data_IF_636357998831
#
_entry.id   IF_636357998831
#
_cell.length_a   1.000
_cell.length_b   1.000
_cell.length_c   1.000
_cell.angle_alpha   90.00
_cell.angle_beta   90.00
_cell.angle_gamma   90.00
#
_symmetry.space_group_name_H-M   'P 1'
#
loop_
_entity.id
_entity.type
_entity.pdbx_description
1 polymer ?
#
# COMPACT_ATOMS: atom_id res chain seq x y z
N UNK A 1 -19.09 1.51 12.89
CA UNK A 1 -17.56 1.03 12.14
C UNK A 1 -16.67 1.88 12.24
N UNK A 2 -15.40 2.19 12.87
CA UNK A 2 -14.44 2.88 12.32
C UNK A 2 -13.86 2.87 10.54
N UNK A 3 -13.44 4.17 10.09
CA UNK A 3 -12.99 4.57 8.93
C UNK A 3 -12.12 3.30 8.32
N UNK A 4 -11.00 2.54 9.14
CA UNK A 4 -10.39 1.08 8.95
C UNK A 4 -11.28 0.00 8.78
N UNK A 5 -12.18 0.01 9.02
CA UNK A 5 -13.22 -1.20 9.33
C UNK A 5 -14.43 -0.77 7.81
N UNK A 6 -14.77 0.09 7.65
CA UNK A 6 -15.21 0.51 6.27
C UNK A 6 -14.57 -0.23 5.07
N UNK A 7 -13.35 0.40 4.89
CA UNK A 7 -12.02 0.27 3.88
C UNK A 7 -12.15 -1.12 3.83
N UNK A 8 -11.84 -1.91 5.29
CA UNK A 8 -11.44 -3.15 5.08
C UNK A 8 -13.05 -3.82 4.94
N UNK A 9 -13.89 -3.82 4.54
CA UNK A 9 -15.41 -4.38 4.46
C UNK A 9 -15.71 -3.88 3.03
N UNK A 10 -15.16 -3.37 2.35
CA UNK A 10 -15.30 -3.33 0.85
C UNK A 10 -14.73 -4.65 0.13
N UNK A 11 -13.95 -5.15 0.79
CA UNK A 11 -12.54 -6.20 0.16
C UNK A 11 -13.98 -7.85 0.52
N UNK A 12 -15.15 -7.61 1.21
CA UNK A 12 -15.58 -8.63 1.57
C UNK A 12 -16.90 -8.57 1.00
N UNK A 13 -17.58 -7.04 0.14
CA UNK A 13 -18.90 -7.14 -0.39
C UNK A 13 -19.24 -7.53 -1.73
N UNK A 14 -20.33 -8.54 -1.82
CA UNK A 14 -20.57 -9.58 -2.81
C UNK A 14 -20.63 -8.30 -4.29
N UNK A 15 -20.68 -7.52 -4.18
CA UNK A 15 -20.69 -6.23 -5.41
C UNK A 15 -19.17 -6.66 -5.97
N UNK A 16 -18.26 -6.08 -4.45
CA UNK A 16 -16.52 -5.83 -4.93
C UNK A 16 -16.41 -7.15 -5.97
N UNK A 17 -16.46 -8.26 -4.84
CA UNK A 17 -16.27 -9.68 -5.46
C UNK A 17 -16.93 -10.44 -6.50
N UNK A 18 -18.20 -9.80 -7.18
CA UNK A 18 -18.58 -10.28 -8.33
C UNK A 18 -17.97 -9.83 -9.52
N UNK A 19 -17.55 -8.54 -9.22
CA UNK A 19 -16.99 -7.04 -10.00
C UNK A 19 -15.31 -7.82 -9.86
N UNK A 20 -14.59 -8.06 -9.50
CA UNK A 20 -13.40 -8.68 -9.52
C UNK A 20 -13.30 -10.12 -10.15
N UNK A 21 -14.63 -11.34 -10.14
CA UNK A 21 -15.03 -12.55 -10.76
C UNK A 21 -15.28 -11.67 -12.13
N UNK A 22 -15.35 -10.69 -12.73
CA UNK A 22 -15.71 -10.23 -14.23
C UNK A 22 -15.04 -9.55 -14.35
N UNK A 23 -13.29 -8.87 -13.86
CA UNK A 23 -12.50 -8.60 -13.96
C UNK A 23 -11.65 -9.32 -14.29
N UNK A 24 -11.49 -10.61 -14.00
CA UNK A 24 -10.41 -12.10 -14.24
C UNK A 24 -11.34 -12.31 -15.36
N UNK A 25 -12.79 -12.40 -15.63
CA UNK A 25 -12.79 -12.85 -16.89
C UNK A 25 -12.87 -12.08 -18.17
N UNK A 26 -11.81 -11.22 -18.40
CA UNK A 26 -11.96 -10.62 -19.53
C UNK A 26 -12.52 -8.95 -19.25
N UNK A 27 -13.05 -8.34 -17.84
CA UNK A 27 -13.06 -7.42 -18.09
C UNK A 27 -11.52 -6.06 -17.53
N UNK A 28 -12.17 -4.48 -17.69
CA UNK A 28 -10.88 -3.86 -17.96
C UNK A 28 -10.36 -3.53 -16.68
N UNK A 29 -8.64 -2.57 -16.89
CA UNK A 29 -7.86 -2.93 -16.16
C UNK A 29 -8.27 -1.58 -14.83
N UNK A 30 -9.29 -0.90 -15.24
CA UNK A 30 -9.30 -0.16 -13.95
C UNK A 30 -10.74 -0.51 -13.68
N UNK A 31 -11.49 -0.52 -12.70
CA UNK A 31 -12.97 -0.47 -12.37
C UNK A 31 -13.27 0.52 -11.00
N UNK A 32 -13.90 1.67 -11.43
CA UNK A 32 -14.14 2.62 -10.31
C UNK A 32 -14.89 1.97 -8.87
N UNK A 33 -15.45 2.21 -8.14
CA UNK A 33 -16.22 1.86 -7.21
C UNK A 33 -16.22 2.85 -5.93
N UNK A 34 -17.51 3.22 -5.56
CA UNK A 34 -18.00 3.83 -4.47
C UNK A 34 -18.74 3.51 -3.37
N UNK A 35 -17.99 3.56 -1.80
CA UNK A 35 -18.77 2.82 -0.83
C UNK A 35 -18.03 3.79 0.21
N UNK A 36 -19.61 3.85 1.28
CA UNK A 36 -19.76 4.47 2.16
C UNK A 36 -18.69 6.05 2.21
N UNK A 37 -19.15 6.52 1.04
CA UNK A 37 -18.84 7.62 0.36
C UNK A 37 -17.21 7.85 0.51
N UNK A 38 -16.91 7.11 0.01
CA UNK A 38 -15.15 6.58 -0.42
C UNK A 38 -15.20 6.18 -1.73
N UNK A 39 -14.44 6.81 -2.32
CA UNK A 39 -13.83 6.21 -3.86
C UNK A 39 -13.12 4.83 -3.86
N UNK A 40 -12.73 4.17 -4.38
CA UNK A 40 -12.37 2.63 -4.40
C UNK A 40 -11.68 2.57 -5.86
N UNK A 41 -10.55 1.79 -6.18
CA UNK A 41 -10.72 1.01 -7.57
C UNK A 41 -10.03 0.10 -7.24
N UNK A 42 -10.80 -1.34 -8.02
CA UNK A 42 -10.05 -2.60 -8.63
C UNK A 42 -9.21 -2.16 -9.56
N UNK A 43 -7.82 -2.32 -9.41
CA UNK A 43 -6.57 -2.85 -10.40
C UNK A 43 -6.40 -3.69 -10.72
N UNK A 44 -6.35 -4.08 -12.21
CA UNK A 44 -5.79 -5.60 -12.63
C UNK A 44 -4.42 -5.33 -13.16
N UNK A 45 -3.09 -5.09 -12.52
CA UNK A 45 -2.01 -5.12 -13.06
C UNK A 45 -1.52 -6.17 -13.72
N UNK A 46 -1.84 -7.01 -13.82
CA UNK A 46 -1.55 -9.09 -14.26
C UNK A 46 -3.03 -9.50 -14.53
N UNK A 47 -2.66 -10.50 -15.26
CA UNK A 47 -3.96 -11.53 -15.09
C UNK A 47 -4.58 -12.27 -14.14
N UNK A 48 -3.45 -12.39 -12.81
CA UNK A 48 -3.85 -13.45 -12.02
C UNK A 48 -3.59 -12.23 -10.44
N UNK A 49 -3.61 -10.95 -10.69
CA UNK A 49 -3.91 -10.25 -9.42
C UNK A 49 -4.73 -8.56 -9.74
N UNK A 50 -5.77 -8.45 -8.70
CA UNK A 50 -6.59 -6.87 -8.89
C UNK A 50 -6.14 -6.82 -7.57
N UNK A 51 -5.56 -5.60 -7.12
CA UNK A 51 -5.63 -4.71 -6.02
C UNK A 51 -6.96 -4.33 -5.90
N UNK A 52 -7.42 -4.08 -4.50
CA UNK A 52 -8.38 -2.90 -4.19
C UNK A 52 -7.41 -1.96 -3.58
N UNK A 53 -8.09 -0.80 -4.25
CA UNK A 53 -7.36 0.80 -3.67
C UNK A 53 -7.85 1.67 -3.45
N UNK A 54 -7.41 2.54 -2.22
CA UNK A 54 -8.15 3.41 -1.55
C UNK A 54 -7.27 4.83 -1.61
N UNK A 55 -7.79 5.70 -2.60
CA UNK A 55 -6.63 7.24 -2.77
C UNK A 55 -6.20 7.82 -1.54
N UNK A 56 -5.34 7.81 -1.25
CA UNK A 56 -4.43 8.50 0.19
C UNK A 56 -3.58 9.89 -0.31
N UNK A 57 -4.44 10.70 0.34
CA UNK A 57 -3.87 12.44 0.08
C UNK A 57 -3.00 12.50 1.49
N UNK A 58 -1.83 13.02 0.78
CA UNK A 58 -0.71 13.08 2.09
C UNK A 58 -0.02 14.45 1.69
N UNK A 59 0.50 15.73 2.74
CA UNK A 59 1.45 16.82 2.75
C UNK A 59 2.81 16.31 2.58
N UNK A 60 3.25 17.09 1.22
CA UNK A 60 4.47 17.05 1.18
C UNK A 60 5.25 18.32 2.28
N UNK A 61 6.23 17.62 3.25
CA UNK A 61 6.59 18.40 4.04
C UNK A 61 7.63 19.03 3.25
N UNK A 62 7.75 20.18 3.96
CA UNK A 62 8.90 21.32 3.36
C UNK A 62 8.57 22.38 2.25
N UNK A 63 6.90 21.89 1.67
CA UNK A 63 6.67 23.23 1.05
C UNK A 63 5.17 23.46 1.61
N UNK A 64 5.58 24.13 2.82
CA UNK A 64 5.06 24.86 3.29
C UNK A 64 4.97 26.57 3.41
N UNK A 65 3.74 26.90 2.37
CA UNK A 65 4.39 28.65 1.91
C UNK A 65 3.26 29.33 3.02
N UNK A 66 3.77 30.57 3.44
CA UNK A 66 2.88 31.74 4.34
C UNK A 66 2.18 32.02 3.01
N UNK A 67 0.68 32.03 2.61
CA UNK A 67 -0.60 32.50 1.39
C UNK A 67 -0.93 33.61 2.61
N UNK A 68 -1.10 34.70 1.99
CA UNK A 68 -2.64 36.15 2.64
C UNK A 68 -3.28 35.99 1.62
N UNK A 69 -4.63 35.56 2.27
CA UNK A 69 -5.66 35.47 1.29
C UNK A 69 -6.75 36.63 1.43
N UNK A 70 -5.90 37.83 1.73
CA UNK A 70 -6.64 39.06 1.78
C UNK A 70 -7.79 38.87 2.88
N UNK A 71 -9.14 39.31 2.58
CA UNK A 71 -10.21 39.43 3.26
C UNK A 71 -10.33 38.45 4.30
N UNK A 72 -9.32 37.36 3.89
CA UNK A 72 -9.83 35.52 4.38
C UNK A 72 -8.64 35.59 5.65
N UNK A 73 -8.27 36.76 5.57
CA UNK A 73 -6.76 36.40 6.16
C UNK A 73 -5.13 35.22 6.21
N UNK A 74 -4.32 35.39 6.82
CA UNK A 74 -3.12 34.59 6.29
C UNK A 74 -3.37 33.25 7.15
N UNK A 75 -3.22 32.29 5.96
CA UNK A 75 -3.32 30.60 6.13
C UNK A 75 -1.88 30.05 5.56
N UNK A 76 -1.67 28.65 5.34
CA UNK A 76 -0.48 27.66 5.06
C UNK A 76 -1.08 27.23 4.09
N UNK A 77 -0.59 27.33 2.61
CA UNK A 77 -0.16 26.52 1.48
C UNK A 77 0.38 24.80 1.53
N UNK A 78 0.07 24.02 1.41
CA UNK A 78 1.10 23.17 1.60
C UNK A 78 0.94 22.21 0.33
N UNK A 79 1.76 21.88 -0.85
CA UNK A 79 1.78 20.67 -1.71
C UNK A 79 1.56 19.30 -0.90
N UNK A 80 0.24 18.92 -1.96
CA UNK A 80 -0.33 17.66 -1.34
C UNK A 80 0.26 16.24 -2.47
N UNK A 81 0.50 15.06 -2.37
CA UNK A 81 0.39 14.40 -3.19
C UNK A 81 -0.95 13.43 -3.08
N UNK A 82 -1.12 12.78 -3.99
CA UNK A 82 -2.41 12.04 -4.14
C UNK A 82 -1.61 10.61 -4.74
N UNK A 83 -1.90 9.40 -4.36
CA UNK A 83 -1.65 8.39 -4.90
C UNK A 83 -2.63 7.14 -4.07
N UNK A 84 -2.92 6.10 -4.87
CA UNK A 84 -3.09 5.06 -5.10
C UNK A 84 -3.05 4.03 -3.96
N UNK A 85 -3.77 3.82 -2.99
CA UNK A 85 -3.18 3.07 -1.47
C UNK A 85 -3.46 1.35 -2.07
N UNK A 86 -3.14 -0.21 -2.57
CA UNK A 86 -3.88 -1.20 -1.93
C UNK A 86 -3.86 -1.14 -0.70
N UNK A 87 -5.31 -1.56 -0.25
CA UNK A 87 -5.83 -2.64 0.94
C UNK A 87 -5.73 -4.16 1.08
N UNK A 88 -5.61 -4.86 0.18
CA UNK A 88 -6.14 -5.82 -0.03
C UNK A 88 -6.01 -5.98 -1.55
N UNK A 89 -5.35 -7.41 -2.21
CA UNK A 89 -5.79 -7.92 -3.38
C UNK A 89 -6.24 -9.39 -3.54
N UNK A 90 -6.84 -9.83 -4.70
CA UNK A 90 -7.30 -10.74 -5.15
C UNK A 90 -6.60 -11.73 -5.81
N UNK A 91 -6.06 -12.70 -5.69
CA UNK A 91 -5.86 -13.65 -6.90
C UNK A 91 -6.38 -14.75 -7.59
N UNK A 92 -6.14 -14.96 -8.71
CA UNK A 92 -6.40 -15.89 -9.45
C UNK A 92 -5.83 -17.33 -8.98
N UNK A 93 -5.90 -18.24 -8.85
CA UNK A 93 -5.78 -19.60 -8.68
C UNK A 93 -6.06 -19.92 -10.00
N UNK A 94 -5.23 -20.42 -11.05
CA UNK A 94 -5.86 -21.74 -12.08
C UNK A 94 -5.68 -23.25 -11.45
N UNK A 95 -6.97 -23.57 -11.45
CA UNK A 95 -6.55 -25.32 -11.09
C UNK A 95 -7.14 -25.80 -13.14
N UNK A 96 -6.28 -27.09 -13.15
CA UNK A 96 -5.89 -27.54 -14.16
C UNK A 96 -7.48 -28.10 -14.15
N UNK A 97 -8.33 -28.53 -13.11
CA UNK A 97 -8.74 -29.60 -13.07
C UNK A 97 -10.55 -29.29 -12.23
N UNK A 98 -10.81 -27.78 -11.99
CA UNK A 98 -11.41 -27.62 -11.35
C UNK A 98 -11.48 -26.08 -11.67
N UNK A 99 -12.94 -24.98 -11.15
CA UNK A 99 -13.20 -23.92 -11.67
C UNK A 99 -11.89 -22.70 -11.09
N UNK A 100 -11.59 -21.98 -11.62
CA UNK A 100 -10.90 -21.37 -10.82
C UNK A 100 -11.41 -20.09 -9.66
N UNK A 101 -9.98 -20.73 -8.67
CA UNK A 101 -10.63 -20.16 -7.14
C UNK A 101 -9.71 -18.99 -7.02
N UNK A 102 -10.93 -17.64 -6.36
CA UNK A 102 -10.32 -16.64 -6.23
C UNK A 102 -9.70 -16.75 -4.70
N UNK A 103 -8.97 -16.02 -4.37
CA UNK A 103 -8.34 -15.85 -2.55
C UNK A 103 -8.26 -14.64 -2.78
N UNK A 104 -8.30 -13.78 -1.66
CA UNK A 104 -8.11 -12.60 -0.87
C UNK A 104 -6.95 -12.48 -0.35
N UNK A 105 -6.00 -11.71 -0.42
CA UNK A 105 -4.84 -11.34 0.80
C UNK A 105 -5.21 -10.32 1.19
N UNK A 106 -4.89 -9.65 2.50
CA UNK A 106 -5.10 -8.31 3.07
C UNK A 106 -4.07 -8.07 3.44
N UNK A 107 -3.99 -6.65 3.48
CA UNK A 107 -2.62 -5.91 4.00
C UNK A 107 -2.49 -5.92 5.32
N UNK A 108 -1.19 -5.80 6.31
CA UNK A 108 -1.32 -5.82 7.44
C UNK A 108 -1.61 -4.55 8.66
N UNK A 109 -1.75 -3.71 7.65
CA UNK A 109 -2.59 -2.13 8.41
C UNK A 109 -4.13 -2.90 8.68
N UNK A 110 -4.91 -3.17 7.79
CA UNK A 110 -6.17 -4.04 7.59
C UNK A 110 -6.19 -5.47 8.59
N UNK A 111 -5.46 -5.96 9.14
CA UNK A 111 -5.67 -7.32 9.76
C UNK A 111 -6.47 -6.68 10.95
N UNK A 112 -5.95 -6.18 11.75
CA UNK A 112 -7.16 -6.01 12.76
C UNK A 112 -8.31 -5.51 12.46
N UNK A 113 -8.41 -4.59 11.73
CA UNK A 113 -9.82 -4.13 11.02
C UNK A 113 -10.98 -5.60 10.53
N UNK A 114 -9.81 -6.41 9.96
CA UNK A 114 -10.34 -7.41 9.43
C UNK A 114 -10.94 -8.78 10.64
N UNK A 115 -10.07 -8.75 11.80
CA UNK A 115 -10.10 -9.65 13.01
C UNK A 115 -11.68 -9.33 14.08
N UNK A 116 -11.85 -7.83 13.76
CA UNK A 116 -12.75 -7.25 14.59
C UNK A 116 -14.24 -7.23 13.67
N UNK A 117 -13.73 -7.30 12.54
CA UNK A 117 -14.93 -7.29 11.84
C UNK A 117 -15.60 -8.83 11.78
N UNK A 118 -15.17 -9.53 11.93
CA UNK A 118 -15.19 -11.33 11.92
C UNK A 118 -15.69 -11.76 13.16
N UNK A 119 -15.24 -11.02 14.57
CA UNK A 119 -16.08 -11.19 15.74
C UNK A 119 -17.02 -10.48 15.70
N UNK A 120 -17.59 -9.05 15.40
CA UNK A 120 -18.55 -9.14 15.07
C UNK A 120 -19.99 -9.77 14.20
N UNK A 121 -19.53 -10.14 13.58
CA UNK A 121 -20.14 -11.05 12.15
C UNK A 121 -20.57 -9.94 11.09
N UNK A 122 -19.72 -8.91 11.02
CA UNK A 122 -20.10 -8.25 10.09
C UNK A 122 -19.71 -8.20 8.86
N UNK A 123 -18.57 -9.60 8.25
CA UNK A 123 -18.46 -9.94 6.96
C UNK A 123 -18.69 -11.28 7.13
N UNK A 124 -19.04 -12.09 6.56
CA UNK A 124 -18.91 -13.15 5.62
C UNK A 124 -18.25 -13.22 4.22
N UNK A 125 -17.39 -14.09 3.84
CA UNK A 125 -16.54 -14.22 2.95
C UNK A 125 -16.23 -16.12 2.77
N UNK A 126 -17.22 -15.82 1.36
CA UNK A 126 -17.02 -17.67 0.66
C UNK A 126 -15.74 -17.85 0.25
N UNK A 127 -14.98 -16.53 0.04
CA UNK A 127 -13.59 -16.36 -0.59
C UNK A 127 -12.41 -16.93 0.35
N UNK A 128 -11.61 -17.84 0.12
CA UNK A 128 -10.12 -18.03 1.05
C UNK A 128 -9.29 -16.67 1.61
N UNK A 129 -9.46 -16.01 2.57
CA UNK A 129 -8.57 -15.21 3.00
C UNK A 129 -7.27 -15.57 3.41
N UNK A 130 -5.87 -15.07 2.91
CA UNK A 130 -4.55 -14.94 3.68
C UNK A 130 -4.29 -13.52 3.98
N UNK A 131 -3.39 -13.54 4.87
CA UNK A 131 -2.60 -12.93 5.43
C UNK A 131 -1.08 -13.08 4.97
N UNK A 132 -0.63 -11.64 4.48
CA UNK A 132 0.95 -11.90 3.92
C UNK A 132 2.08 -12.15 5.33
N UNK A 133 3.35 -12.50 4.75
CA UNK A 133 3.89 -12.38 5.99
C UNK A 133 4.57 -11.53 6.24
N UNK A 134 5.06 -11.33 7.41
CA UNK A 134 5.90 -9.87 7.80
C UNK A 134 7.23 -9.65 6.70
N UNK A 135 7.79 -10.52 6.20
CA UNK A 135 8.62 -10.14 5.17
C UNK A 135 7.86 -9.14 4.22
N UNK A 136 7.13 -9.98 3.05
CA UNK A 136 5.96 -9.23 2.25
C UNK A 136 5.30 -7.77 2.85
N UNK A 137 4.88 -7.95 4.13
CA UNK A 137 3.99 -6.62 4.55
C UNK A 137 5.16 -5.62 4.86
N UNK A 138 6.46 -6.21 4.79
CA UNK A 138 7.91 -5.34 5.11
C UNK A 138 8.05 -4.26 3.77
N UNK A 139 8.19 -5.08 2.96
CA UNK A 139 9.01 -5.15 1.44
C UNK A 139 7.51 -3.89 1.54
N UNK A 140 6.90 -3.94 1.37
CA UNK A 140 5.23 -3.08 0.87
C UNK A 140 5.36 -2.02 2.06
N UNK A 141 5.60 -1.87 2.45
CA UNK A 141 6.00 -0.84 3.89
C UNK A 141 6.68 -0.27 3.57
N UNK A 142 8.40 -0.83 3.44
CA UNK A 142 9.41 -0.21 2.68
C UNK A 142 9.22 0.31 1.06
N UNK A 143 8.19 -0.34 0.53
CA UNK A 143 8.79 0.50 -0.90
C UNK A 143 7.07 1.46 -1.07
N UNK A 144 6.59 1.63 -0.14
CA UNK A 144 5.23 2.59 0.43
C UNK A 144 5.56 4.19 -0.45
N UNK A 145 5.04 4.92 -1.07
CA UNK A 145 4.86 6.03 -1.30
C UNK A 145 4.88 6.81 0.00
N UNK A 146 4.34 6.67 0.98
CA UNK A 146 4.63 7.09 2.72
C UNK A 146 5.84 6.98 2.77
N UNK A 147 6.91 5.98 2.60
CA UNK A 147 8.51 5.40 3.24
C UNK A 147 9.47 6.28 2.09
N UNK A 148 8.94 6.91 0.97
CA UNK A 148 9.38 7.47 0.33
C UNK A 148 9.34 9.12 0.24
N UNK A 149 8.10 9.49 0.36
CA UNK A 149 8.50 10.79 0.82
C UNK A 149 8.80 11.15 2.17
N UNK A 150 9.11 10.16 3.41
CA UNK A 150 9.91 10.19 4.39
C UNK A 150 11.21 10.57 4.05
N UNK A 151 11.85 9.03 3.46
CA UNK A 151 13.00 9.29 3.13
C UNK A 151 13.47 10.47 2.36
N UNK A 152 12.78 10.81 1.41
CA UNK A 152 13.04 12.26 0.47
C UNK A 152 13.50 13.36 1.55
N UNK A 153 12.97 13.31 3.11
CA UNK A 153 13.52 14.42 4.50
C UNK A 153 14.52 14.24 4.31
N UNK A 154 15.63 12.91 3.87
CA UNK A 154 16.75 12.74 4.74
C UNK A 154 16.94 13.45 6.21
N UNK A 155 16.24 12.73 7.05
CA UNK A 155 16.35 12.81 8.21
C UNK A 155 16.71 11.58 8.92
N UNK A 156 17.71 11.72 9.87
CA UNK A 156 18.22 10.31 9.92
C UNK A 156 17.77 9.88 11.48
N UNK A 157 17.50 8.60 11.91
CA UNK A 157 17.47 8.08 13.18
C UNK A 157 15.50 8.28 13.19
N UNK A 158 14.94 7.84 12.05
CA UNK A 158 13.24 8.55 12.00
C UNK A 158 12.08 7.09 11.93
N UNK A 159 11.63 7.13 13.27
CA UNK A 159 10.83 6.12 13.12
C UNK A 159 9.17 6.41 12.66
N UNK A 160 8.75 5.56 12.00
CA UNK A 160 6.99 6.02 11.65
C UNK A 160 6.75 4.07 11.18
N UNK A 161 4.98 4.56 11.17
CA UNK A 161 4.09 3.54 10.06
C UNK A 161 4.18 3.21 9.01
N UNK A 162 3.73 2.51 8.21
CA UNK A 162 3.90 2.09 7.46
C UNK A 162 2.95 0.95 7.15
N UNK A 163 1.98 0.44 6.29
CA UNK A 163 1.31 -0.56 6.30
C UNK A 163 1.39 -1.55 7.59
N UNK A 164 0.63 -0.86 8.39
CA UNK A 164 0.74 -1.14 9.68
C UNK A 164 2.04 -1.92 10.52
N UNK A 165 3.33 -1.46 9.91
CA UNK A 165 4.39 -2.12 10.64
C UNK A 165 5.77 -0.74 11.37
N UNK A 166 5.95 -0.89 12.05
CA UNK A 166 7.28 0.28 12.64
C UNK A 166 7.95 0.36 11.24
N UNK A 167 8.76 1.17 11.24
CA UNK A 167 9.48 1.38 10.40
C UNK A 167 10.67 2.65 11.16
N UNK A 168 12.14 2.36 10.57
CA UNK A 168 13.20 2.80 11.14
C UNK A 168 13.61 3.50 9.73
N UNK A 169 14.30 4.83 9.51
CA UNK A 169 15.29 5.15 8.37
C UNK A 169 16.72 5.69 9.00
N UNK A 170 17.48 5.22 8.84
CA UNK A 170 19.35 5.46 9.08
C UNK A 170 19.83 6.11 7.90
N UNK A 171 20.42 7.25 7.83
CA UNK A 171 21.34 7.37 6.72
C UNK A 171 22.24 6.73 6.51
N UNK A 172 22.89 5.72 5.13
CA UNK A 172 24.47 5.56 5.37
C UNK A 172 25.34 6.42 5.53
N UNK A 173 26.73 5.91 5.51
CA UNK A 173 27.73 6.86 5.61
C UNK A 173 27.90 7.33 3.93
N UNK A 174 27.00 6.74 3.21
CA UNK A 174 27.40 7.62 1.51
C UNK A 174 25.96 8.55 1.55
N UNK A 175 25.69 8.53 2.35
CA UNK A 175 24.50 9.80 2.49
C UNK A 175 22.97 8.87 1.80
N UNK A 176 23.00 8.19 1.66
CA UNK A 176 21.32 7.30 1.18
C UNK A 176 20.60 7.05 2.17
N UNK A 177 19.08 7.24 2.44
CA UNK A 177 18.73 6.36 3.12
C UNK A 177 18.42 5.07 3.44
N UNK A 178 18.22 4.74 4.01
CA UNK A 178 18.12 2.76 4.04
C UNK A 178 16.76 2.76 5.19
N UNK A 179 15.44 1.79 5.15
CA UNK A 179 14.70 1.36 5.84
C UNK A 179 15.08 0.17 6.40
N UNK A 180 14.62 0.14 7.80
CA UNK A 180 14.17 -1.07 8.63
C UNK A 180 13.16 -1.45 9.02
N UNK A 181 12.91 -2.02 9.62
CA UNK A 181 11.66 -2.61 10.29
C UNK A 181 12.57 -2.39 12.18
N UNK A 182 11.46 -1.73 13.37
CA UNK A 182 11.95 -1.69 14.11
C UNK A 182 12.08 -2.90 15.01
N UNK A 183 13.69 -2.87 15.92
CA UNK A 183 14.20 -4.15 16.72
C UNK A 183 13.21 -5.29 17.30
N UNK A 184 12.03 -4.32 17.61
CA UNK A 184 10.62 -5.06 18.35
C UNK A 184 10.61 -6.20 17.17
N UNK A 185 10.91 -6.23 16.61
CA UNK A 185 10.09 -7.28 14.99
C UNK A 185 11.41 -9.10 14.74
N UNK A 186 12.25 -8.46 15.60
CA UNK A 186 13.40 -9.30 15.34
C UNK A 186 14.15 -9.52 13.90
N UNK A 187 14.19 -8.80 13.36
CA UNK A 187 14.28 -8.92 12.05
C UNK A 187 15.61 -7.83 11.47
N UNK A 188 16.98 -8.72 10.95
CA UNK A 188 17.77 -8.12 10.77
C UNK A 188 18.36 -7.65 9.02
N UNK A 189 19.03 -6.20 9.19
CA UNK A 189 19.01 -5.25 8.09
C UNK A 189 18.27 -4.68 7.51
N UNK A 190 18.26 -3.69 6.35
CA UNK A 190 17.59 -2.69 5.53
C UNK A 190 16.47 -3.87 4.37
N UNK A 191 15.65 -3.10 4.34
CA UNK A 191 14.49 -3.84 3.02
C UNK A 191 15.02 -3.09 2.03
N UNK A 192 15.04 -1.60 1.72
CA UNK A 192 15.27 -1.01 1.11
C UNK A 192 16.29 0.26 1.15
N UNK A 193 16.94 0.53 0.09
CA UNK A 193 18.28 1.87 -0.08
C UNK A 193 17.66 2.89 -1.33
N UNK A 194 17.53 3.89 -0.65
CA UNK A 194 16.57 4.83 -0.84
C UNK A 194 18.09 5.94 -1.90
N UNK A 195 18.37 5.33 -2.98
CA UNK A 195 19.39 6.30 -4.42
C UNK A 195 18.92 7.71 -4.66
N UNK A 196 17.98 8.41 -4.01
CA UNK A 196 17.53 10.19 -4.43
C UNK A 196 18.00 10.98 -4.88
N UNK A 197 19.70 11.00 -5.32
CA UNK A 197 20.86 11.39 -5.74
C UNK A 197 21.58 11.48 -6.66
N UNK A 198 21.06 9.59 -7.18
CA UNK A 198 21.84 9.30 -8.06
C UNK A 198 21.06 9.74 -9.81
N UNK A 199 21.97 9.56 -10.61
CA UNK A 199 21.18 9.83 -12.15
C UNK A 199 21.45 8.71 -12.99
N UNK A 200 20.42 7.77 -12.82
CA UNK A 200 19.65 8.20 -12.63
C UNK A 200 18.94 7.87 -11.43
N UNK A 201 18.23 8.59 -10.28
CA UNK A 201 17.89 8.20 -9.18
C UNK A 201 17.20 6.87 -8.98
N UNK A 202 17.11 5.70 -7.71
CA UNK A 202 16.93 4.82 -7.64
C UNK A 202 16.18 4.56 -6.30
N UNK A 203 15.49 3.46 -6.30
CA UNK A 203 15.19 2.69 -4.68
C UNK A 203 15.17 1.29 -5.09
N UNK A 204 16.16 0.80 -4.58
CA UNK A 204 16.38 -0.88 -4.64
C UNK A 204 16.32 -1.29 -3.67
N UNK A 205 15.61 -2.44 -3.77
CA UNK A 205 15.67 -3.81 -2.77
C UNK A 205 16.79 -4.17 -2.32
N UNK A 206 17.22 -4.57 -0.85
CA UNK A 206 18.76 -5.21 -0.41
C UNK A 206 18.29 -6.29 -1.17
N UNK A 207 19.47 -7.69 -1.14
CA UNK A 207 19.68 -8.60 -2.19
C UNK A 207 18.77 -9.47 -1.52
N UNK A 208 19.12 -9.66 -0.15
CA UNK A 208 17.53 -10.73 0.31
C UNK A 208 16.25 -10.19 0.06
N UNK A 209 15.86 -9.16 -0.54
CA UNK A 209 13.97 -9.27 -0.41
C UNK A 209 14.35 -8.82 -2.46
N UNK A 210 15.13 -9.35 -3.24
CA UNK A 210 14.59 -9.15 -4.96
C UNK A 210 13.67 -9.71 -5.02
N UNK A 211 13.46 -11.33 -5.41
CA UNK A 211 12.94 -11.87 -5.53
C UNK A 211 11.47 -11.51 -5.24
N UNK A 212 11.23 -11.30 -3.57
CA UNK A 212 10.27 -10.55 -3.29
C UNK A 212 9.94 -9.39 -3.34
N UNK A 213 11.03 -8.24 -4.38
CA UNK A 213 10.47 -7.29 -4.81
C UNK A 213 9.86 -7.50 -6.37
N UNK A 214 10.45 -8.34 -6.64
CA UNK A 214 10.20 -8.57 -8.48
C UNK A 214 8.63 -8.95 -8.40
N UNK A 215 8.51 -9.83 -7.39
CA UNK A 215 7.26 -10.23 -7.70
C UNK A 215 6.06 -9.20 -6.88
N UNK A 216 6.21 -8.26 -6.19
CA UNK A 216 5.33 -7.29 -5.53
C UNK A 216 5.36 -5.97 -6.61
N UNK A 217 6.20 -5.89 -7.01
CA UNK A 217 6.61 -4.49 -8.17
C UNK A 217 5.64 -5.05 -9.86
N UNK A 218 5.69 -6.81 -9.91
CA UNK A 218 4.78 -6.99 -11.04
C UNK A 218 3.26 -6.77 -10.57
N UNK A 219 3.15 -7.12 -9.55
CA UNK A 219 1.71 -6.79 -8.96
C UNK A 219 1.19 -5.50 -8.76
N UNK A 220 2.17 -4.56 -8.90
CA UNK A 220 1.98 -3.18 -8.68
C UNK A 220 1.24 -2.71 -7.21
N UNK A 221 2.30 -3.06 -6.28
CA UNK A 221 1.89 -2.98 -4.80
C UNK A 221 2.63 -2.36 -4.37
N UNK A 222 4.01 -2.05 -4.62
CA UNK A 222 4.88 -1.16 -4.34
C UNK A 222 4.80 0.05 -4.53
N UNK A 223 4.15 1.37 -4.38
CA UNK A 223 3.20 2.23 -4.61
C UNK A 223 4.38 3.68 -4.45
N UNK A 224 5.79 3.22 -4.23
CA UNK A 224 7.11 4.51 -4.25
C UNK A 224 7.21 3.86 -5.32
N UNK A 225 6.74 3.40 -6.98
CA UNK A 225 6.78 3.27 -8.14
C UNK A 225 5.59 3.79 -8.45
N UNK A 226 4.41 4.06 -8.45
CA UNK A 226 3.34 4.35 -8.87
C UNK A 226 3.24 5.85 -9.43
N UNK A 227 2.35 5.91 -10.21
CA UNK A 227 2.08 7.22 -10.29
C UNK A 227 1.25 8.18 -9.71
N UNK A 228 1.66 9.23 -9.60
CA UNK A 228 0.51 10.04 -8.59
C UNK A 228 -0.85 10.39 -9.38
N UNK A 229 -1.39 11.07 -8.52
CA UNK A 229 -2.80 10.64 -9.36
C UNK A 229 -3.27 12.57 -9.92
#
# INVERSE_FOLDING_TARGET
MTINQKITSVLFMKETIDRVKQQFNKGPQIIPLEEFDITFRLYKPTNFNINLEVPIKMPIEGTSEDVDFGELGKGIKRSMVMFWKPIGFYTLKRNLLSSDDIELNILKEYEDSLDSLRQQNKISSSIKINKLSLKENALIAGFSKETSLRAAKNEDCFSFISNGLLLDIYMTDEGYPEVFLDDKYETQGAIVKYRLYDNPAGIDPIVNYKELFDKMYSMSLLTAHGKSI
#
